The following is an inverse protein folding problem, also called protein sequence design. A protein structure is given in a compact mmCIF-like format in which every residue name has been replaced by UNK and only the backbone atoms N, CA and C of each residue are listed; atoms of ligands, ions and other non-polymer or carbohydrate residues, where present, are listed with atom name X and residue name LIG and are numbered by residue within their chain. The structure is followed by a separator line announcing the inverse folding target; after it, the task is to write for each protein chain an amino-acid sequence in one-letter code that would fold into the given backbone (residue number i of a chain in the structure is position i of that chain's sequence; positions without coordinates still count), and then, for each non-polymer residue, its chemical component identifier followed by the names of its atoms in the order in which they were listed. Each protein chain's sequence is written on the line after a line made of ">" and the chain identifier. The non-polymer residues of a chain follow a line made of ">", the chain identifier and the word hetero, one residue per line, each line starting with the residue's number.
data_IF_301213327949
#
_entry.id   IF_301213327949
#
_cell.length_a   1.000
_cell.length_b   1.000
_cell.length_c   1.000
_cell.angle_alpha   90.00
_cell.angle_beta   90.00
_cell.angle_gamma   90.00
#
_symmetry.space_group_name_H-M   'P 1'
#
loop_
_entity.id
_entity.type
_entity.pdbx_description
1 polymer ?
#
# COMPACT_ATOMS: atom_id res chain seq x y z
N UNK A 1 -18.29 83.54 -51.70
CA UNK A 1 -18.56 84.27 -50.39
C UNK A 1 -19.01 84.23 -49.79
N UNK A 2 -18.50 83.23 -48.14
CA UNK A 2 -18.61 83.77 -46.88
C UNK A 2 -19.71 83.60 -46.31
N UNK A 3 -19.87 83.57 -45.06
CA UNK A 3 -19.50 82.85 -43.74
C UNK A 3 -20.87 82.51 -43.15
N UNK A 4 -20.55 81.21 -42.46
CA UNK A 4 -21.42 80.88 -41.28
C UNK A 4 -21.11 80.36 -40.32
N UNK A 5 -19.97 80.66 -39.53
CA UNK A 5 -19.19 80.27 -38.51
C UNK A 5 -20.71 79.28 -36.99
N UNK A 6 -20.44 78.13 -37.28
CA UNK A 6 -21.50 77.47 -35.20
C UNK A 6 -20.29 77.16 -34.94
N UNK A 7 -20.12 76.59 -33.86
CA UNK A 7 -19.62 76.58 -32.87
C UNK A 7 -19.66 75.39 -32.26
N UNK A 8 -18.55 75.07 -31.40
CA UNK A 8 -18.09 73.19 -30.96
C UNK A 8 -19.30 73.24 -29.88
N UNK A 9 -19.52 71.57 -30.22
CA UNK A 9 -19.97 71.11 -29.23
C UNK A 9 -19.33 69.56 -29.46
N UNK A 10 -18.40 69.15 -28.25
CA UNK A 10 -17.65 68.08 -27.85
C UNK A 10 -18.73 66.79 -27.23
N UNK A 11 -19.33 66.34 -27.46
CA UNK A 11 -19.54 64.65 -26.57
C UNK A 11 -19.31 63.49 -27.22
N UNK A 12 -18.11 62.88 -27.32
CA UNK A 12 -17.61 61.53 -27.18
C UNK A 12 -18.86 60.04 -27.29
N UNK A 13 -18.56 59.49 -28.21
CA UNK A 13 -19.19 57.89 -28.24
C UNK A 13 -19.51 57.26 -27.37
N UNK A 14 -20.72 56.92 -27.46
CA UNK A 14 -21.52 55.50 -26.59
C UNK A 14 -21.93 54.66 -27.19
N UNK A 15 -20.74 53.63 -27.36
CA UNK A 15 -21.25 52.11 -28.07
C UNK A 15 -22.45 51.86 -26.88
N UNK A 16 -22.96 50.39 -27.05
CA UNK A 16 -23.85 50.04 -25.90
C UNK A 16 -22.70 48.78 -24.90
N UNK A 17 -22.18 49.74 -24.14
CA UNK A 17 -21.71 48.41 -23.17
C UNK A 17 -22.88 47.94 -22.57
N UNK A 18 -22.87 46.48 -23.05
CA UNK A 18 -23.76 45.08 -22.13
C UNK A 18 -23.20 44.99 -21.11
N UNK A 19 -23.59 46.00 -20.24
CA UNK A 19 -23.24 46.06 -18.23
C UNK A 19 -24.30 45.36 -18.40
N UNK A 20 -24.13 43.46 -17.84
CA UNK A 20 -25.10 42.78 -17.29
C UNK A 20 -24.18 41.52 -17.34
N UNK A 21 -23.14 41.90 -16.61
CA UNK A 21 -21.78 40.88 -15.74
C UNK A 21 -21.71 41.50 -14.62
N UNK A 22 -23.29 41.24 -13.64
CA UNK A 22 -22.78 40.96 -11.98
C UNK A 22 -24.02 40.48 -11.75
N UNK A 23 -23.87 39.64 -10.51
CA UNK A 23 -25.27 39.06 -9.69
C UNK A 23 -25.96 37.90 -9.75
N UNK A 24 -25.38 36.15 -10.11
CA UNK A 24 -25.63 35.44 -9.59
C UNK A 24 -24.06 34.11 -9.34
N UNK A 25 -23.51 34.55 -8.04
CA UNK A 25 -22.98 33.76 -7.20
C UNK A 25 -23.25 32.42 -7.37
N UNK A 26 -24.64 32.33 -7.21
CA UNK A 26 -25.75 31.44 -6.51
C UNK A 26 -26.12 30.16 -7.09
N UNK A 27 -25.91 30.44 -8.41
CA UNK A 27 -26.81 29.21 -9.87
C UNK A 27 -26.12 28.12 -9.19
N UNK A 28 -27.14 27.11 -8.73
CA UNK A 28 -26.84 25.62 -8.23
C UNK A 28 -25.57 24.99 -9.76
N UNK A 29 -25.50 25.27 -10.68
CA UNK A 29 -25.44 24.51 -11.99
C UNK A 29 -23.46 25.14 -12.22
N UNK A 30 -23.69 26.38 -11.86
CA UNK A 30 -22.27 26.59 -12.14
C UNK A 30 -21.32 26.22 -10.57
N UNK A 31 -22.13 26.62 -9.25
CA UNK A 31 -21.56 25.39 -8.28
C UNK A 31 -20.94 24.32 -8.22
N UNK A 32 -21.90 23.74 -9.20
CA UNK A 32 -21.60 22.29 -9.22
C UNK A 32 -20.33 22.15 -10.40
N UNK A 33 -20.57 23.05 -11.55
CA UNK A 33 -19.40 22.71 -12.37
C UNK A 33 -18.27 23.86 -11.67
N UNK A 34 -17.84 24.61 -10.74
CA UNK A 34 -16.83 24.73 -10.21
C UNK A 34 -16.10 23.79 -9.00
N UNK A 35 -17.20 23.23 -8.28
CA UNK A 35 -16.79 22.17 -8.11
C UNK A 35 -16.07 21.06 -8.66
N UNK A 36 -16.14 20.83 -9.73
CA UNK A 36 -15.85 19.28 -10.64
C UNK A 36 -14.65 20.27 -11.34
N UNK A 37 -14.42 21.44 -11.44
CA UNK A 37 -13.42 21.72 -12.06
C UNK A 37 -11.93 22.21 -10.64
N UNK A 38 -12.66 22.16 -9.49
CA UNK A 38 -11.62 22.62 -7.98
C UNK A 38 -11.50 21.39 -7.87
N UNK A 39 -12.10 20.11 -8.33
CA UNK A 39 -11.79 18.79 -8.08
C UNK A 39 -10.62 18.26 -8.90
N UNK A 40 -9.38 18.28 -8.09
CA UNK A 40 -8.66 17.75 -8.38
C UNK A 40 -8.30 16.50 -8.82
N UNK A 41 -8.17 16.08 -9.67
CA UNK A 41 -8.60 14.51 -10.10
C UNK A 41 -6.96 14.04 -10.61
N UNK A 42 -5.60 15.00 -10.64
CA UNK A 42 -4.49 14.65 -11.61
C UNK A 42 -3.30 14.31 -10.44
N UNK A 43 -3.68 14.03 -9.47
CA UNK A 43 -2.03 13.19 -8.97
C UNK A 43 -2.61 12.02 -8.66
N UNK A 44 -1.25 11.28 -9.03
CA UNK A 44 -0.99 10.18 -9.72
C UNK A 44 -1.82 8.91 -8.23
N UNK A 45 -1.32 9.14 -7.43
CA UNK A 45 -2.26 8.27 -5.95
C UNK A 45 -4.14 8.61 -5.96
N UNK A 46 -4.40 9.46 -6.49
CA UNK A 46 -5.89 9.76 -6.68
C UNK A 46 -6.48 8.72 -7.74
N UNK A 47 -5.93 8.86 -8.99
CA UNK A 47 -5.63 8.31 -10.30
C UNK A 47 -5.82 6.67 -9.56
N UNK A 48 -4.78 6.19 -9.14
CA UNK A 48 -4.52 4.50 -8.53
C UNK A 48 -5.44 4.42 -7.78
N UNK A 49 -5.82 4.85 -6.69
CA UNK A 49 -7.03 4.63 -5.56
C UNK A 49 -8.41 4.73 -5.99
N UNK A 50 -8.83 5.46 -7.77
CA UNK A 50 -10.20 5.35 -8.03
C UNK A 50 -10.03 4.09 -9.45
N UNK A 51 -8.69 3.84 -9.76
CA UNK A 51 -8.53 2.77 -10.63
C UNK A 51 -8.82 0.98 -9.19
N UNK A 52 -8.55 1.20 -8.28
CA UNK A 52 -8.33 0.60 -7.36
C UNK A 52 -10.20 0.09 -6.82
N UNK A 53 -10.52 1.41 -6.57
CA UNK A 53 -12.34 1.13 -6.45
C UNK A 53 -12.86 0.54 -7.40
N UNK A 54 -12.54 0.56 -8.75
CA UNK A 54 -13.12 0.10 -9.98
C UNK A 54 -13.51 -0.91 -10.22
N UNK A 55 -12.23 -1.97 -9.86
CA UNK A 55 -12.21 -3.77 -9.82
C UNK A 55 -13.19 -3.60 -9.23
N UNK A 56 -14.26 -3.22 -8.08
CA UNK A 56 -15.22 -3.69 -7.20
C UNK A 56 -16.13 -3.21 -6.95
N UNK A 57 -16.25 -1.57 -7.54
CA UNK A 57 -17.31 -0.93 -7.43
C UNK A 57 -17.72 -0.26 -8.97
N UNK A 58 -18.30 -1.95 -9.68
CA UNK A 58 -18.71 -1.67 -10.71
C UNK A 58 -19.69 -0.62 -10.85
N UNK A 59 -20.85 -0.78 -9.96
CA UNK A 59 -22.44 -0.23 -10.00
C UNK A 59 -22.14 1.22 -9.68
N UNK A 60 -22.62 2.32 -10.08
CA UNK A 60 -22.75 3.79 -9.15
C UNK A 60 -24.09 3.91 -9.03
N UNK A 61 -24.39 3.09 -7.91
CA UNK A 61 -25.84 3.33 -7.19
C UNK A 61 -25.86 4.00 -6.07
N UNK A 62 -27.09 4.94 -5.42
CA UNK A 62 -27.33 4.93 -4.31
C UNK A 62 -26.74 4.28 -3.16
N UNK A 63 -27.01 3.03 -3.18
CA UNK A 63 -26.68 1.91 -2.14
C UNK A 63 -26.03 2.05 -2.36
N UNK A 64 -25.00 1.45 -3.23
CA UNK A 64 -23.10 1.26 -3.36
C UNK A 64 -22.71 2.76 -3.10
N UNK A 65 -22.98 4.08 -3.01
CA UNK A 65 -22.53 4.81 -2.39
C UNK A 65 -22.46 5.40 -1.17
N UNK A 66 -23.71 4.89 -0.89
CA UNK A 66 -24.41 4.93 1.32
C UNK A 66 -22.92 3.82 1.40
N UNK A 67 -22.63 2.62 1.00
CA UNK A 67 -22.30 1.46 1.80
C UNK A 67 -20.63 1.65 1.60
N UNK A 68 -20.18 2.28 0.56
CA UNK A 68 -18.79 2.70 -0.11
C UNK A 68 -17.71 2.35 0.74
N UNK A 69 -17.84 3.09 1.92
CA UNK A 69 -16.96 3.14 3.13
C UNK A 69 -16.71 1.98 4.03
N UNK A 70 -18.28 1.42 4.35
CA UNK A 70 -18.68 0.18 4.94
C UNK A 70 -17.97 -1.22 4.30
N UNK A 71 -17.93 -1.01 3.17
CA UNK A 71 -17.58 -2.15 1.77
C UNK A 71 -15.89 -2.04 1.90
N UNK A 72 -15.46 -1.45 2.07
CA UNK A 72 -13.89 -0.87 1.76
C UNK A 72 -12.90 -1.34 3.20
N UNK A 73 -14.14 -0.75 4.10
CA UNK A 73 -13.79 -1.23 5.88
C UNK A 73 -13.76 -2.75 6.25
N UNK A 74 -14.72 -3.52 5.41
CA UNK A 74 -14.93 -5.16 5.42
C UNK A 74 -13.83 -5.50 4.75
N UNK A 75 -14.21 -5.14 2.85
CA UNK A 75 -12.63 -6.02 2.34
C UNK A 75 -11.82 -5.96 3.23
N UNK A 76 -11.16 -4.25 3.72
CA UNK A 76 -9.55 -4.25 4.50
C UNK A 76 -9.38 -5.58 5.17
N UNK A 77 -10.45 -5.47 6.54
CA UNK A 77 -10.34 -6.46 7.50
C UNK A 77 -10.27 -8.56 6.71
N UNK A 78 -10.64 -8.35 5.96
CA UNK A 78 -10.73 -9.68 5.22
C UNK A 78 -9.64 -9.99 4.66
N UNK A 79 -8.91 -8.86 4.00
CA UNK A 79 -7.48 -8.87 3.32
C UNK A 79 -6.52 -9.55 5.01
N UNK A 80 -6.63 -8.51 5.69
CA UNK A 80 -5.52 -9.20 6.68
C UNK A 80 -5.94 -10.16 7.70
N UNK A 81 -6.89 -10.27 7.99
CA UNK A 81 -7.20 -11.80 8.18
C UNK A 81 -6.69 -12.74 7.44
N UNK A 82 -7.05 -12.37 6.40
CA UNK A 82 -6.80 -13.89 5.30
C UNK A 82 -5.01 -13.54 5.27
N UNK A 83 -4.48 -12.70 5.10
CA UNK A 83 -2.70 -12.60 5.81
C UNK A 83 -2.52 -13.02 6.70
N UNK A 84 -3.26 -13.04 7.80
CA UNK A 84 -2.79 -13.28 9.11
C UNK A 84 -2.97 -14.82 9.37
N UNK A 85 -3.86 -15.60 8.48
CA UNK A 85 -4.10 -16.54 8.69
C UNK A 85 -3.20 -17.43 7.35
N UNK A 86 -2.87 -17.37 6.57
CA UNK A 86 -1.60 -17.63 5.67
C UNK A 86 -0.72 -17.55 6.47
N UNK A 87 0.23 -16.45 6.95
CA UNK A 87 1.43 -16.01 7.43
C UNK A 87 1.61 -17.15 8.67
N UNK A 88 0.37 -17.23 9.68
CA UNK A 88 0.47 -18.11 10.53
C UNK A 88 0.34 -19.62 10.23
N UNK A 89 0.63 -20.20 9.00
CA UNK A 89 0.88 -21.81 8.27
C UNK A 89 1.86 -21.28 7.79
N UNK A 90 3.17 -20.41 7.20
CA UNK A 90 4.66 -20.61 6.93
C UNK A 90 5.12 -20.10 8.58
N UNK A 91 4.43 -19.43 9.21
CA UNK A 91 5.27 -19.63 10.48
C UNK A 91 5.76 -20.67 11.56
N UNK A 92 4.34 -21.57 10.96
CA UNK A 92 4.04 -23.31 11.67
C UNK A 92 5.17 -23.73 11.30
N UNK A 93 5.27 -23.98 10.29
CA UNK A 93 6.17 -24.79 8.99
C UNK A 93 8.16 -24.91 9.42
N UNK A 94 8.03 -22.85 9.61
CA UNK A 94 9.63 -22.58 9.99
C UNK A 94 9.58 -23.12 11.53
N UNK A 95 8.74 -22.88 12.15
CA UNK A 95 9.05 -23.38 13.49
C UNK A 95 9.22 -25.22 13.82
N UNK A 96 8.53 -25.76 12.35
CA UNK A 96 8.93 -27.11 12.85
C UNK A 96 10.47 -27.65 11.93
N UNK A 97 10.75 -26.88 10.85
CA UNK A 97 11.92 -27.07 10.40
C UNK A 97 12.77 -26.41 11.37
N UNK A 98 12.56 -25.38 12.38
CA UNK A 98 14.11 -24.57 13.04
C UNK A 98 13.75 -26.29 14.16
N UNK A 99 13.02 -26.49 14.79
CA UNK A 99 13.27 -28.12 15.50
C UNK A 99 14.10 -28.91 15.13
N UNK A 100 13.50 -29.08 13.67
CA UNK A 100 14.25 -30.43 13.19
C UNK A 100 15.64 -30.14 13.13
N UNK A 101 16.08 -29.16 12.71
CA UNK A 101 17.58 -28.89 12.39
C UNK A 101 17.61 -28.34 13.86
N UNK A 102 17.28 -28.04 15.08
CA UNK A 102 17.84 -28.44 16.27
C UNK A 102 18.38 -29.46 17.06
N UNK A 103 17.36 -30.68 16.50
CA UNK A 103 17.33 -31.90 16.96
C UNK A 103 18.40 -32.71 16.15
N UNK A 104 18.45 -32.25 14.79
CA UNK A 104 20.17 -32.83 14.13
C UNK A 104 21.35 -32.45 14.79
N UNK A 105 21.05 -31.31 14.81
CA UNK A 105 22.82 -30.59 15.72
C UNK A 105 22.63 -31.58 16.83
N UNK A 106 22.31 -31.43 17.97
CA UNK A 106 22.16 -32.42 19.07
C UNK A 106 22.53 -33.38 19.06
N UNK A 107 22.06 -34.21 17.82
CA UNK A 107 22.14 -35.75 17.66
C UNK A 107 23.42 -35.69 16.64
N UNK A 108 24.49 -34.90 16.16
CA UNK A 108 25.25 -34.43 15.75
C UNK A 108 26.53 -34.47 16.71
N UNK A 109 26.22 -33.90 17.91
CA UNK A 109 27.05 -33.59 18.78
C UNK A 109 27.32 -34.75 19.55
N UNK A 110 26.08 -35.37 20.11
CA UNK A 110 26.24 -36.83 20.58
C UNK A 110 26.72 -37.83 20.31
N UNK A 111 27.09 -37.67 18.52
CA UNK A 111 27.39 -38.85 18.12
C UNK A 111 29.15 -38.53 17.89
N UNK A 112 29.34 -37.36 18.03
CA UNK A 112 30.37 -36.86 17.96
C UNK A 112 31.19 -36.62 19.27
N UNK A 113 30.48 -36.73 20.15
CA UNK A 113 30.91 -36.95 21.73
C UNK A 113 31.36 -38.39 21.52
N UNK A 114 30.44 -39.64 21.75
CA UNK A 114 30.37 -40.87 21.68
C UNK A 114 31.77 -41.27 20.84
N UNK A 115 31.74 -41.27 19.83
CA UNK A 115 33.03 -41.44 18.41
C UNK A 115 34.38 -40.82 19.28
N UNK A 116 34.55 -39.81 19.83
CA UNK A 116 35.64 -39.14 20.66
C UNK A 116 36.01 -40.56 22.22
N UNK A 117 34.88 -40.55 22.79
CA UNK A 117 35.07 -41.42 24.15
C UNK A 117 35.37 -42.80 23.21
N UNK A 118 34.65 -42.99 22.53
CA UNK A 118 35.29 -44.86 21.73
C UNK A 118 36.85 -44.61 21.29
N UNK A 119 37.18 -43.39 20.86
CA UNK A 119 38.68 -43.52 20.51
C UNK A 119 39.79 -43.12 21.57
N UNK A 120 39.39 -42.65 22.40
CA UNK A 120 40.32 -42.43 24.15
C UNK A 120 40.00 -43.74 24.94
N UNK A 121 39.12 -44.57 24.70
CA UNK A 121 38.95 -46.18 25.26
C UNK A 121 39.70 -47.13 24.48
N UNK A 122 39.63 -46.99 23.10
CA UNK A 122 40.74 -47.71 21.64
C UNK A 122 42.28 -47.85 22.36
N UNK A 123 42.34 -46.26 22.51
CA UNK A 123 43.47 -45.88 22.84
C UNK A 123 44.14 -46.52 23.94
N UNK A 124 43.34 -46.05 25.30
CA UNK A 124 44.05 -46.81 26.37
C UNK A 124 43.92 -48.29 26.24
N UNK A 125 43.26 -48.82 25.66
CA UNK A 125 43.19 -50.32 25.60
C UNK A 125 44.76 -50.64 24.57
N UNK A 126 44.88 -50.12 23.58
CA UNK A 126 45.96 -50.78 22.69
C UNK A 126 47.31 -50.23 23.59
N UNK A 127 47.28 -49.36 24.23
CA UNK A 127 48.35 -49.18 25.48
C UNK A 127 48.50 -49.97 26.04
N UNK A 128 47.85 -50.53 26.67
CA UNK A 128 47.58 -51.74 27.92
C UNK A 128 48.40 -52.93 27.35
N UNK A 129 47.89 -52.94 26.17
CA UNK A 129 48.02 -54.32 25.45
C UNK A 129 49.18 -54.41 24.91
N UNK A 130 49.90 -53.07 24.56
CA UNK A 130 51.66 -52.77 24.18
C UNK A 130 52.75 -53.57 25.30
N UNK A 131 52.14 -52.41 26.85
CA UNK A 131 52.80 -52.73 28.02
C UNK A 131 52.84 -54.22 27.89
N UNK A 132 51.81 -55.06 28.08
CA UNK A 132 51.82 -56.85 28.45
C UNK A 132 52.38 -57.03 27.36
N UNK A 133 52.61 -57.18 26.13
CA UNK A 133 53.50 -57.62 25.11
C UNK A 133 55.28 -57.28 25.70
N UNK A 134 55.54 -56.35 26.32
CA UNK A 134 57.00 -55.79 26.30
C UNK A 134 57.48 -56.85 27.42
N UNK A 135 56.61 -57.48 28.50
CA UNK A 135 56.65 -57.91 29.85
C UNK A 135 57.01 -59.38 29.46
#
# INVERSE_FOLDING_TARGET
>A
MADTKVEMSTDSSTAPQNTNAASQPNNPLSRKLNKILETRLDTDKMLEALKALSVFFTENSLRTRRNLRGDIERRSLSINEEFARIFKDVKEELESVHEDVQAMSTCCEEMTNRLKAAKEQTQDLIVKTNKLQGE
#
